data_IF_594705014427
#
_entry.id   IF_594705014427
#
_cell.length_a   1.000
_cell.length_b   1.000
_cell.length_c   1.000
_cell.angle_alpha   90.00
_cell.angle_beta   90.00
_cell.angle_gamma   90.00
#
_symmetry.space_group_name_H-M   'P 1'
#
loop_
_entity.id
_entity.type
_entity.pdbx_description
1 polymer ?
#
# COMPACT_ATOMS: atom_id res chain seq x y z
N UNK A 1 1.33 -24.62 -2.12
CA UNK A 1 2.77 -24.62 -1.32
C UNK A 1 2.53 -24.26 -0.76
N UNK A 2 3.39 -24.76 0.67
CA UNK A 2 3.44 -23.81 1.62
C UNK A 2 4.11 -22.09 2.02
N UNK A 3 3.14 -21.84 2.23
CA UNK A 3 4.07 -20.56 2.80
C UNK A 3 4.78 -20.04 3.42
N UNK A 4 5.82 -19.38 3.17
CA UNK A 4 7.20 -19.54 3.99
C UNK A 4 6.84 -18.94 5.24
N UNK A 5 6.82 -19.41 6.59
CA UNK A 5 6.63 -19.02 8.16
C UNK A 5 7.37 -17.64 8.35
N UNK A 6 8.12 -17.04 7.71
CA UNK A 6 9.58 -16.25 7.76
C UNK A 6 8.76 -14.78 6.89
N UNK A 7 7.19 -15.02 5.85
CA UNK A 7 6.94 -14.07 4.78
C UNK A 7 6.16 -12.86 5.70
N UNK A 8 7.06 -11.91 5.42
CA UNK A 8 6.59 -10.31 5.57
C UNK A 8 5.41 -10.10 4.76
N UNK A 9 4.23 -9.40 5.15
CA UNK A 9 3.23 -8.90 4.54
C UNK A 9 3.49 -7.63 3.70
N UNK A 10 4.72 -7.16 4.00
CA UNK A 10 5.18 -5.91 3.21
C UNK A 10 5.09 -6.03 1.63
N UNK A 11 5.96 -4.90 1.23
CA UNK A 11 6.40 -4.72 -0.06
C UNK A 11 7.89 -5.51 -0.53
N UNK A 12 8.26 -5.88 0.55
CA UNK A 12 9.59 -6.50 0.35
C UNK A 12 9.05 -7.78 -0.02
N UNK A 13 8.01 -8.41 0.49
CA UNK A 13 7.77 -10.20 -0.03
C UNK A 13 6.51 -9.71 -0.99
N UNK A 14 6.94 -10.02 -1.98
CA UNK A 14 6.32 -10.21 -2.89
C UNK A 14 5.61 -11.90 -3.15
N UNK A 15 6.22 -12.55 -2.83
CA UNK A 15 5.65 -14.60 -2.71
C UNK A 15 4.27 -14.25 -1.83
N UNK A 16 4.48 -13.41 -0.88
CA UNK A 16 3.72 -13.86 0.29
C UNK A 16 2.42 -12.97 -0.16
N UNK A 17 2.14 -12.00 -0.99
CA UNK A 17 1.20 -10.97 -1.18
C UNK A 17 0.35 -11.79 -2.24
N UNK A 18 1.38 -12.24 -3.33
CA UNK A 18 0.53 -13.19 -4.48
C UNK A 18 0.06 -14.54 -3.59
N UNK A 19 0.64 -15.19 -2.62
CA UNK A 19 0.00 -15.93 -1.98
C UNK A 19 -1.27 -15.82 -1.55
N UNK A 20 -0.88 -15.00 -0.85
CA UNK A 20 -2.51 -14.14 -0.09
C UNK A 20 -3.93 -13.53 -1.17
N UNK A 21 -3.03 -13.30 -2.08
CA UNK A 21 -4.43 -12.88 -3.44
C UNK A 21 -4.28 -13.54 -4.31
N UNK A 22 -3.82 -14.86 -3.81
CA UNK A 22 -4.08 -16.43 -4.41
C UNK A 22 -5.41 -17.04 -3.90
N UNK A 23 -4.66 -16.83 -2.31
CA UNK A 23 -5.69 -17.23 -1.26
C UNK A 23 -7.40 -16.81 -1.36
N UNK A 24 -7.08 -15.43 -1.42
CA UNK A 24 -8.50 -14.67 -1.57
C UNK A 24 -8.95 -14.50 -2.69
N UNK A 25 -8.94 -15.03 -3.74
CA UNK A 25 -9.28 -15.88 -4.78
C UNK A 25 -10.13 -16.82 -5.01
N UNK A 26 -9.34 -17.49 -4.21
CA UNK A 26 -10.07 -19.01 -3.82
C UNK A 26 -11.11 -19.34 -2.99
N UNK A 27 -11.22 -17.96 -1.92
CA UNK A 27 -12.19 -18.22 -0.93
C UNK A 27 -13.42 -17.43 -1.22
N UNK A 28 -13.02 -16.76 -2.40
CA UNK A 28 -14.18 -16.16 -2.65
C UNK A 28 -14.87 -16.89 -4.00
N UNK A 29 -14.43 -17.49 -4.72
CA UNK A 29 -14.77 -18.49 -5.38
C UNK A 29 -15.43 -19.80 -4.48
N UNK A 30 -14.96 -20.07 -3.68
CA UNK A 30 -15.57 -21.05 -2.98
C UNK A 30 -16.68 -20.47 -2.41
N UNK A 31 -17.13 -18.82 -1.69
CA UNK A 31 -18.21 -18.48 -0.98
C UNK A 31 -19.35 -18.38 -2.20
N UNK A 32 -19.20 -17.96 -3.24
CA UNK A 32 -20.05 -17.78 -4.43
C UNK A 32 -20.25 -19.48 -5.20
N UNK A 33 -19.31 -20.89 -5.20
CA UNK A 33 -19.87 -21.86 -5.28
C UNK A 33 -20.78 -22.44 -3.96
N UNK A 34 -20.33 -22.04 -2.65
CA UNK A 34 -21.37 -22.46 -1.26
C UNK A 34 -22.95 -21.53 -1.94
N UNK A 35 -22.87 -20.26 -2.44
CA UNK A 35 -24.21 -19.63 -2.27
C UNK A 35 -24.38 -20.61 -3.78
N UNK A 36 -24.27 -21.02 -4.84
CA UNK A 36 -24.83 -21.74 -6.09
C UNK A 36 -25.25 -23.29 -5.76
N UNK A 37 -24.23 -23.73 -4.76
CA UNK A 37 -24.14 -25.59 -4.15
C UNK A 37 -25.73 -25.15 -3.41
N UNK A 38 -26.42 -24.38 -2.51
CA UNK A 38 -27.48 -24.01 -2.00
C UNK A 38 -28.40 -23.70 -2.63
N UNK A 39 -28.39 -22.97 -4.03
CA UNK A 39 -29.42 -22.58 -4.83
C UNK A 39 -29.76 -23.91 -5.06
N UNK A 40 -28.95 -24.80 -5.95
CA UNK A 40 -28.94 -26.07 -6.39
C UNK A 40 -30.00 -26.83 -5.60
N UNK A 41 -29.81 -27.09 -3.82
CA UNK A 41 -29.80 -27.78 -3.11
C UNK A 41 -31.69 -27.37 -2.87
N UNK A 42 -31.53 -26.04 -2.74
CA UNK A 42 -32.89 -25.38 -2.56
C UNK A 42 -34.11 -26.07 -3.95
N UNK A 43 -33.56 -25.89 -5.30
CA UNK A 43 -33.90 -26.05 -6.27
C UNK A 43 -34.16 -28.07 -6.70
N UNK A 44 -33.41 -28.83 -6.10
CA UNK A 44 -33.48 -30.25 -6.41
C UNK A 44 -34.75 -31.05 -5.90
N UNK A 45 -35.30 -30.68 -4.22
CA UNK A 45 -36.70 -30.86 -4.54
C UNK A 45 -37.84 -30.85 -5.82
N UNK A 46 -37.71 -29.51 -6.42
CA UNK A 46 -38.77 -29.75 -7.25
C UNK A 46 -38.02 -30.00 -8.83
N UNK A 47 -37.04 -29.95 -8.97
CA UNK A 47 -36.60 -31.36 -10.00
C UNK A 47 -36.53 -33.04 -9.86
N UNK A 48 -36.43 -33.17 -8.80
CA UNK A 48 -37.11 -34.51 -8.58
C UNK A 48 -39.03 -34.50 -8.35
N UNK A 49 -39.74 -33.88 -8.21
CA UNK A 49 -41.04 -33.78 -8.31
C UNK A 49 -41.00 -33.82 -9.54
N UNK A 50 -40.74 -33.06 -10.42
CA UNK A 50 -40.82 -32.85 -12.37
C UNK A 50 -40.57 -33.87 -12.48
N UNK A 51 -39.92 -35.23 -12.37
CA UNK A 51 -39.02 -36.48 -12.82
C UNK A 51 -40.21 -37.15 -12.21
N UNK A 52 -40.83 -37.78 -13.40
CA UNK A 52 -41.77 -38.90 -13.14
C UNK A 52 -41.90 -40.26 -14.40
N UNK A 53 -40.78 -41.09 -13.44
CA UNK A 53 -40.94 -42.31 -14.15
C UNK A 53 -42.64 -42.92 -14.63
N UNK A 54 -42.24 -43.91 -16.29
CA UNK A 54 -40.89 -44.51 -16.46
C UNK A 54 -40.26 -43.79 -17.94
N UNK A 55 -39.92 -43.33 -18.07
CA UNK A 55 -38.99 -43.57 -18.97
C UNK A 55 -37.63 -43.85 -18.92
N UNK A 56 -36.99 -45.02 -20.06
CA UNK A 56 -35.45 -45.70 -19.88
C UNK A 56 -34.51 -44.68 -19.93
N UNK A 57 -35.26 -43.12 -20.08
CA UNK A 57 -34.11 -41.98 -20.53
C UNK A 57 -35.08 -40.33 -20.08
N UNK A 58 -34.62 -39.81 -19.22
CA UNK A 58 -33.62 -39.86 -18.74
C UNK A 58 -33.46 -40.56 -17.42
N UNK A 59 -32.03 -40.43 -16.97
CA UNK A 59 -31.64 -41.08 -16.03
C UNK A 59 -32.41 -39.89 -14.59
N UNK A 60 -32.63 -40.53 -12.97
CA UNK A 60 -33.00 -39.64 -12.40
C UNK A 60 -31.97 -38.38 -11.93
N UNK A 61 -32.06 -37.51 -11.63
CA UNK A 61 -31.44 -36.51 -11.13
C UNK A 61 -30.71 -36.41 -10.42
N UNK A 62 -28.95 -36.32 -10.57
CA UNK A 62 -28.14 -36.50 -9.22
C UNK A 62 -28.58 -35.29 -8.25
N UNK A 63 -28.28 -35.93 -7.26
CA UNK A 63 -27.89 -35.18 -5.69
C UNK A 63 -26.80 -33.82 -5.97
N UNK A 64 -26.98 -32.37 -5.88
CA UNK A 64 -25.70 -31.78 -5.60
C UNK A 64 -24.33 -32.53 -4.58
N UNK A 65 -23.15 -32.47 -5.58
CA UNK A 65 -21.99 -32.87 -4.66
C UNK A 65 -21.67 -31.52 -3.41
N UNK A 66 -21.31 -32.18 -2.44
CA UNK A 66 -20.80 -31.33 -1.07
C UNK A 66 -19.46 -30.65 -1.79
N UNK A 67 -19.08 -29.59 -1.28
CA UNK A 67 -18.03 -28.63 -2.00
C UNK A 67 -16.70 -29.27 -0.87
N UNK A 68 -15.71 -29.09 -1.53
CA UNK A 68 -14.53 -29.42 -0.88
C UNK A 68 -14.22 -28.04 -0.35
N UNK A 69 -13.87 -27.90 0.91
CA UNK A 69 -12.60 -26.41 1.68
C UNK A 69 -11.48 -26.35 0.73
N UNK A 70 -11.05 -24.76 0.55
CA UNK A 70 -9.50 -24.74 0.03
C UNK A 70 -8.64 -24.93 1.02
N UNK A 71 -8.22 -25.85 0.60
CA UNK A 71 -7.24 -26.56 1.53
C UNK A 71 -5.68 -25.80 1.85
N UNK A 72 -5.08 -24.93 0.89
CA UNK A 72 -4.34 -23.29 1.82
C UNK A 72 -4.62 -22.21 2.69
N UNK A 73 -4.22 -22.48 3.94
CA UNK A 73 -4.50 -21.83 4.87
C UNK A 73 -3.11 -21.00 4.86
N UNK A 74 -3.06 -19.41 4.80
CA UNK A 74 -2.06 -18.81 4.90
C UNK A 74 -1.00 -18.64 6.08
N UNK A 75 -0.37 -18.80 6.94
CA UNK A 75 0.02 -18.85 8.35
C UNK A 75 0.76 -17.66 8.47
N UNK A 76 0.32 -16.55 9.17
CA UNK A 76 1.05 -15.59 9.71
C UNK A 76 2.79 -15.43 9.84
N UNK A 77 3.48 -14.91 9.67
CA UNK A 77 5.24 -14.71 9.96
C UNK A 77 5.14 -14.54 11.80
N UNK A 78 6.22 -14.89 12.48
CA UNK A 78 6.58 -14.08 13.95
C UNK A 78 7.64 -13.58 14.12
N UNK A 79 7.74 -12.33 14.07
CA UNK A 79 6.93 -11.57 13.89
C UNK A 79 6.12 -11.20 12.29
N UNK A 80 4.95 -10.50 12.33
CA UNK A 80 4.56 -10.66 11.63
C UNK A 80 5.16 -10.03 10.39
N UNK A 81 5.49 -8.73 10.65
CA UNK A 81 6.36 -7.92 9.93
C UNK A 81 7.68 -7.95 10.23
N UNK A 82 8.97 -7.72 9.08
CA UNK A 82 10.11 -7.84 9.31
C UNK A 82 10.55 -6.26 9.74
N UNK A 83 11.69 -7.06 9.93
CA UNK A 83 12.61 -5.53 10.73
C UNK A 83 12.29 -4.19 9.90
N UNK A 84 12.70 -4.39 8.51
CA UNK A 84 12.96 -3.28 7.37
C UNK A 84 11.31 -2.66 6.89
N UNK A 85 10.24 -3.42 7.09
CA UNK A 85 8.77 -3.21 7.32
C UNK A 85 8.12 -2.24 8.41
N UNK A 86 8.68 -2.64 9.55
CA UNK A 86 8.40 -2.10 10.63
C UNK A 86 9.16 -0.51 10.54
N UNK A 87 10.19 -0.45 9.91
CA UNK A 87 11.27 0.94 10.31
C UNK A 87 10.35 1.85 9.08
N UNK A 88 9.81 0.90 7.80
CA UNK A 88 8.84 2.03 6.81
C UNK A 88 7.39 2.05 7.36
N UNK A 89 6.54 1.64 8.42
CA UNK A 89 5.57 1.56 8.66
C UNK A 89 5.76 2.85 9.68
N UNK A 90 6.61 2.65 10.79
CA UNK A 90 7.20 3.82 11.68
C UNK A 90 7.77 4.93 11.14
N UNK A 91 7.98 5.14 9.91
CA UNK A 91 8.41 5.98 9.67
C UNK A 91 7.24 6.91 8.89
N UNK A 92 6.43 6.26 8.30
CA UNK A 92 5.70 6.56 7.47
C UNK A 92 4.12 7.23 8.24
N UNK A 93 4.26 6.91 9.60
CA UNK A 93 2.84 6.57 10.48
C UNK A 93 3.74 8.28 11.04
N UNK A 94 4.84 8.70 11.25
CA UNK A 94 5.11 9.82 11.76
C UNK A 94 5.24 10.84 10.74
N UNK A 95 5.60 10.72 9.58
CA UNK A 95 5.24 11.73 8.50
C UNK A 95 3.94 11.50 7.96
N UNK A 96 2.89 11.34 8.85
CA UNK A 96 1.30 11.57 7.99
C UNK A 96 0.74 12.91 9.19
N UNK A 97 1.47 13.33 10.39
CA UNK A 97 1.10 14.69 10.88
C UNK A 97 1.57 15.72 9.80
N UNK A 98 3.00 15.64 9.45
CA UNK A 98 3.58 16.56 8.81
C UNK A 98 3.20 16.88 7.01
N UNK A 99 2.87 15.57 6.53
CA UNK A 99 2.01 15.92 5.36
C UNK A 99 0.70 16.00 5.45
N UNK A 100 -0.26 16.04 5.84
CA UNK A 100 -1.76 16.19 6.52
C UNK A 100 -1.67 17.95 6.63
N UNK A 101 -0.16 18.45 7.39
CA UNK A 101 -0.38 19.73 7.73
C UNK A 101 -0.21 20.22 6.85
N UNK A 102 0.81 19.83 5.37
CA UNK A 102 1.10 20.33 4.38
C UNK A 102 0.03 20.75 3.58
N UNK A 103 -1.09 19.17 3.75
CA UNK A 103 -2.14 19.69 2.97
C UNK A 103 -3.11 20.27 3.23
N UNK A 104 -3.43 20.71 4.56
CA UNK A 104 -4.48 21.77 5.12
C UNK A 104 -3.62 23.12 4.99
N UNK A 105 -2.43 23.15 4.96
CA UNK A 105 -2.31 24.61 4.05
C UNK A 105 -2.35 25.14 2.79
N UNK A 106 -2.29 23.65 1.94
CA UNK A 106 -2.41 24.33 0.96
C UNK A 106 -3.92 24.27 0.41
N UNK A 107 -4.95 24.01 1.15
CA UNK A 107 -6.35 24.30 1.08
C UNK A 107 -6.68 25.53 1.70
N UNK A 108 -5.74 26.58 2.65
CA UNK A 108 -6.22 27.62 3.09
C UNK A 108 -5.31 28.62 2.33
N UNK A 109 -4.76 28.63 1.20
CA UNK A 109 -4.59 29.37 0.14
C UNK A 109 -2.95 29.55 0.35
N UNK A 110 -2.06 29.02 1.63
CA UNK A 110 -0.42 28.70 1.67
C UNK A 110 -0.18 28.02 0.59
N UNK A 111 -0.08 28.09 -0.85
CA UNK A 111 0.87 27.53 -1.76
C UNK A 111 2.25 28.51 -1.71
N UNK A 112 2.99 27.29 -1.71
CA UNK A 112 4.66 28.27 -1.34
C UNK A 112 4.79 29.19 -2.45
N UNK A 113 5.39 30.18 -1.18
CA UNK A 113 5.89 31.29 -2.11
C UNK A 113 7.56 31.17 -2.31
N UNK A 114 8.23 29.87 -1.83
CA UNK A 114 9.69 30.00 -1.78
C UNK A 114 9.80 29.27 -3.12
N UNK A 115 9.25 28.90 -3.96
CA UNK A 115 9.54 28.12 -5.10
C UNK A 115 9.66 28.96 -6.57
N UNK A 116 10.25 29.93 -6.23
CA UNK A 116 10.47 31.40 -7.25
C UNK A 116 11.25 31.84 -7.83
N UNK A 117 12.59 31.12 -7.30
CA UNK A 117 13.87 31.25 -8.26
C UNK A 117 13.76 30.49 -9.44
N UNK A 118 13.37 31.00 -10.92
CA UNK A 118 14.00 30.52 -12.14
C UNK A 118 12.36 30.70 -12.88
N UNK A 119 12.22 31.61 -13.73
CA UNK A 119 11.67 31.64 -15.57
C UNK A 119 9.96 32.25 -14.96
N UNK A 120 9.62 32.98 -15.38
CA UNK A 120 8.36 33.78 -16.00
C UNK A 120 7.51 32.58 -17.05
N UNK A 121 6.22 32.22 -16.38
CA UNK A 121 5.91 31.42 -17.51
C UNK A 121 4.07 31.33 -16.87
N UNK A 122 3.38 32.37 -17.50
CA UNK A 122 1.85 32.18 -17.46
C UNK A 122 1.52 31.13 -16.99
N UNK A 123 0.49 31.54 -15.95
CA UNK A 123 -0.80 31.52 -15.37
C UNK A 123 -1.39 30.74 -15.56
N UNK A 124 -1.15 28.96 -15.24
CA UNK A 124 -1.49 27.89 -15.49
C UNK A 124 -2.64 28.14 -14.01
N UNK A 125 -3.89 28.79 -14.23
CA UNK A 125 -5.13 28.90 -13.20
C UNK A 125 -6.06 27.50 -13.81
N UNK A 126 -4.97 26.88 -12.87
CA UNK A 126 -5.84 25.07 -13.17
C UNK A 126 -6.61 25.50 -11.21
N UNK A 127 -7.85 25.81 -11.51
CA UNK A 127 -8.86 25.74 -10.58
C UNK A 127 -8.34 25.10 -9.22
N UNK A 128 -8.49 25.66 -8.40
CA UNK A 128 -8.14 25.96 -7.00
C UNK A 128 -9.09 24.43 -6.52
N UNK A 129 -8.41 23.20 -6.89
CA UNK A 129 -9.13 22.35 -6.03
C UNK A 129 -10.16 22.84 -5.21
N UNK A 130 -11.56 22.24 -5.09
CA UNK A 130 -12.54 22.99 -3.86
C UNK A 130 -11.67 22.52 -2.65
N UNK A 131 -11.87 23.25 -1.25
CA UNK A 131 -11.72 23.02 -0.48
C UNK A 131 -12.65 21.66 0.38
N UNK A 132 -13.04 20.92 -0.27
CA UNK A 132 -13.82 19.73 0.19
C UNK A 132 -13.24 18.52 -0.08
N UNK A 133 -12.64 18.24 -1.18
CA UNK A 133 -12.03 16.69 -1.03
C UNK A 133 -10.63 16.23 -0.16
N UNK A 134 -9.96 17.62 0.00
CA UNK A 134 -8.74 17.77 0.71
C UNK A 134 -9.27 17.02 2.43
N UNK A 135 -9.78 17.97 2.94
CA UNK A 135 -10.55 17.81 4.34
C UNK A 135 -11.21 16.55 4.39
N UNK A 136 -12.19 16.52 2.91
CA UNK A 136 -12.67 14.75 3.16
C UNK A 136 -11.97 13.95 3.42
N UNK A 137 -10.39 14.03 2.81
CA UNK A 137 -9.49 13.50 3.52
C UNK A 137 -8.96 13.01 4.36
N UNK A 138 -8.83 14.14 5.02
CA UNK A 138 -8.08 14.13 6.75
C UNK A 138 -9.26 14.11 7.60
N UNK A 139 -10.41 14.28 7.50
CA UNK A 139 -11.16 13.45 8.16
C UNK A 139 -11.76 12.18 7.78
N UNK A 140 -11.57 11.18 6.42
CA UNK A 140 -10.95 10.12 6.78
C UNK A 140 -9.74 9.39 7.45
N UNK A 141 -9.20 10.11 6.74
CA UNK A 141 -7.55 9.67 7.69
C UNK A 141 -7.66 9.83 9.34
N UNK A 142 -8.22 10.92 9.88
CA UNK A 142 -8.35 10.20 11.30
C UNK A 142 -9.44 9.46 12.27
N UNK A 143 -10.32 9.50 11.27
CA UNK A 143 -11.44 8.47 11.56
C UNK A 143 -10.71 7.12 11.10
N UNK A 144 -9.98 6.57 10.27
CA UNK A 144 -9.20 5.28 10.48
C UNK A 144 -8.23 5.12 11.62
N UNK A 145 -7.35 6.51 12.11
CA UNK A 145 -6.08 6.27 12.90
C UNK A 145 -6.88 6.28 14.21
N UNK A 146 -8.26 6.90 14.37
CA UNK A 146 -8.99 6.46 15.78
C UNK A 146 -9.70 5.15 15.96
N UNK A 147 -10.23 4.62 14.62
CA UNK A 147 -10.75 3.41 14.69
C UNK A 147 -9.64 2.38 15.27
N UNK A 148 -8.73 2.49 15.00
CA UNK A 148 -6.91 1.93 15.31
C UNK A 148 -7.05 1.95 16.45
N UNK A 149 -6.70 3.19 17.14
CA UNK A 149 -6.53 3.28 18.45
C UNK A 149 -7.81 2.88 19.21
N UNK A 150 -9.12 3.15 19.19
CA UNK A 150 -10.19 2.53 20.02
C UNK A 150 -10.10 0.59 20.23
N UNK A 151 -10.10 -0.16 18.94
CA UNK A 151 -9.77 -0.99 18.56
C UNK A 151 -8.37 -1.41 19.48
N UNK A 152 -7.30 -1.05 19.37
CA UNK A 152 -6.53 -1.63 20.29
C UNK A 152 -6.56 -0.95 21.74
N UNK A 153 -7.03 -0.12 21.94
CA UNK A 153 -7.28 0.20 23.44
C UNK A 153 -8.40 -1.28 23.95
N UNK A 154 -9.49 -1.25 23.39
CA UNK A 154 -10.16 -2.19 23.93
C UNK A 154 -9.37 -3.82 23.62
N UNK A 155 -8.88 -3.65 22.97
CA UNK A 155 -8.09 -5.12 22.75
C UNK A 155 -6.71 -5.65 23.77
N UNK A 156 -6.09 -3.90 24.82
CA UNK A 156 -5.57 -4.00 25.71
C UNK A 156 -6.64 -3.96 27.05
N UNK A 157 -7.30 -3.74 27.50
CA UNK A 157 -8.16 -3.15 28.06
C UNK A 157 -7.93 -2.14 28.54
N UNK A 158 -7.49 -0.95 28.07
CA UNK A 158 -7.10 0.51 28.38
C UNK A 158 -8.37 1.33 28.37
N UNK A 159 -8.06 2.00 29.12
CA UNK A 159 -9.22 3.35 28.95
C UNK A 159 -10.04 3.82 27.53
N UNK A 160 -11.22 4.29 27.68
CA UNK A 160 -11.34 4.93 26.81
C UNK A 160 -10.29 5.91 25.99
N UNK A 161 -10.59 6.09 25.22
CA UNK A 161 -10.00 7.10 24.71
C UNK A 161 -10.45 9.05 25.36
N UNK A 162 -9.87 9.60 25.74
CA UNK A 162 -10.18 11.31 25.90
C UNK A 162 -11.32 11.92 24.42
N UNK A 163 -11.80 12.67 25.30
CA UNK A 163 -12.43 13.09 24.19
C UNK A 163 -12.12 14.54 24.03
N UNK A 164 -11.92 14.26 22.24
CA UNK A 164 -11.07 15.68 21.44
C UNK A 164 -11.86 15.77 20.36
N UNK A 165 -12.11 17.25 20.80
CA UNK A 165 -12.13 17.84 19.25
C UNK A 165 -11.81 17.62 17.86
N UNK A 166 -12.45 17.35 17.00
CA UNK A 166 -11.48 16.96 15.86
C UNK A 166 -10.77 18.38 14.69
N UNK A 167 -9.77 17.67 14.65
CA UNK A 167 -8.85 18.72 14.10
C UNK A 167 -7.58 18.20 13.89
N UNK A 168 -6.27 18.85 13.64
CA UNK A 168 -5.00 18.81 13.41
C UNK A 168 -4.37 18.49 14.99
N UNK A 169 -4.79 19.32 16.07
CA UNK A 169 -4.53 19.04 17.25
C UNK A 169 -4.46 17.91 17.74
N UNK A 170 -5.73 17.14 17.45
CA UNK A 170 -6.44 15.79 18.00
C UNK A 170 -6.14 14.32 17.05
N UNK A 171 -5.35 14.47 15.67
CA UNK A 171 -5.08 13.73 14.78
C UNK A 171 -3.46 13.75 15.37
N UNK A 172 -2.76 14.49 15.57
CA UNK A 172 -1.11 14.54 16.21
C UNK A 172 -1.35 13.66 17.63
N UNK A 173 -2.17 14.03 18.01
CA UNK A 173 -2.12 13.20 19.85
C UNK A 173 -2.52 11.95 19.61
N UNK A 174 -3.27 11.35 18.57
CA UNK A 174 -3.54 10.29 17.98
C UNK A 174 -2.81 9.53 17.44
N UNK A 175 -1.63 10.07 16.45
CA UNK A 175 -0.91 9.85 16.04
C UNK A 175 0.18 9.04 16.89
N UNK A 176 0.94 10.14 17.94
CA UNK A 176 1.96 10.20 18.85
C UNK A 176 1.75 8.97 19.80
N UNK A 177 0.48 8.78 20.60
CA UNK A 177 -0.06 7.66 21.02
C UNK A 177 -0.15 6.29 20.05
N UNK A 178 -0.30 6.19 18.70
CA UNK A 178 0.16 4.94 17.40
C UNK A 178 1.41 4.72 17.86
N UNK A 179 2.03 5.90 17.72
CA UNK A 179 3.76 5.71 17.54
C UNK A 179 4.49 4.77 18.82
N UNK A 180 4.10 5.28 20.01
CA UNK A 180 4.12 4.88 21.76
C UNK A 180 3.85 3.48 21.32
N UNK A 181 2.93 2.58 20.91
CA UNK A 181 2.82 1.82 20.81
C UNK A 181 2.56 0.66 19.84
N UNK A 182 3.45 1.05 18.87
CA UNK A 182 3.42 0.57 17.41
C UNK A 182 4.16 -0.65 17.34
N UNK A 183 5.05 -0.91 18.32
CA UNK A 183 5.63 -2.07 17.90
C UNK A 183 4.60 -3.44 18.88
N UNK A 184 4.21 -2.93 19.46
CA UNK A 184 3.01 -3.81 19.87
C UNK A 184 1.93 -4.38 19.29
N UNK A 185 1.05 -2.97 18.78
CA UNK A 185 0.63 -3.03 17.76
C UNK A 185 1.07 -4.20 16.34
N UNK A 186 2.22 -3.91 15.80
CA UNK A 186 3.04 -4.35 14.80
C UNK A 186 3.35 -5.94 15.19
N UNK A 187 3.15 -6.31 16.54
CA UNK A 187 3.33 -7.96 16.78
C UNK A 187 1.87 -8.98 16.40
N UNK A 188 0.81 -8.03 16.58
CA UNK A 188 -0.53 -8.93 16.92
C UNK A 188 -0.75 -9.30 15.16
N UNK A 189 -1.40 -10.15 15.14
CA UNK A 189 -1.74 -10.94 14.22
C UNK A 189 -2.41 -10.07 12.75
N UNK A 190 -3.24 -9.20 13.83
CA UNK A 190 -4.70 -8.51 13.01
C UNK A 190 -4.07 -6.90 12.91
N UNK A 191 -2.71 -6.87 12.69
CA UNK A 191 -1.57 -5.95 12.35
C UNK A 191 -1.71 -5.57 11.12
N UNK A 192 -2.02 -6.29 9.72
CA UNK A 192 -1.47 -6.40 8.56
C UNK A 192 -2.52 -4.74 7.81
N UNK A 193 -3.75 -5.02 8.01
CA UNK A 193 -4.59 -4.31 7.85
C UNK A 193 -4.21 -3.15 8.00
N UNK A 194 -3.48 -2.61 9.39
CA UNK A 194 -3.10 -1.22 9.78
C UNK A 194 -2.07 -0.88 9.32
N UNK A 195 -1.27 -1.76 9.35
CA UNK A 195 0.43 -1.65 8.57
C UNK A 195 0.23 -0.68 7.10
N UNK A 196 -0.30 -1.84 6.01
CA UNK A 196 -0.76 -1.43 5.06
C UNK A 196 -1.62 0.09 5.02
N UNK A 197 -3.11 0.26 5.63
CA UNK A 197 -3.29 1.06 5.79
C UNK A 197 -2.42 2.59 5.97
N UNK A 198 -1.91 2.38 6.88
CA UNK A 198 -0.52 3.13 7.31
C UNK A 198 0.35 3.99 5.81
N UNK A 199 0.92 2.73 5.16
CA UNK A 199 1.59 3.07 3.95
C UNK A 199 0.60 3.60 3.02
N UNK A 200 -0.51 3.26 2.53
CA UNK A 200 -1.25 3.53 1.86
C UNK A 200 -2.00 5.11 2.15
N UNK A 201 -1.54 5.37 2.77
CA UNK A 201 -2.58 7.10 3.82
C UNK A 201 -1.05 7.76 3.50
N UNK A 202 0.21 7.51 3.36
CA UNK A 202 1.61 8.16 3.46
C UNK A 202 1.79 7.97 1.78
N UNK A 203 1.32 7.33 0.95
CA UNK A 203 1.31 7.40 -0.14
C UNK A 203 0.46 8.22 -1.16
N UNK A 204 -1.33 8.66 -0.71
CA UNK A 204 -2.37 9.33 -0.98
C UNK A 204 -1.79 10.67 -0.33
N UNK A 205 -1.15 11.10 0.57
CA UNK A 205 -0.93 12.45 1.15
C UNK A 205 0.24 12.60 0.71
N UNK A 206 0.87 12.28 0.37
CA UNK A 206 2.33 12.76 -0.37
C UNK A 206 1.84 12.92 -2.02
N UNK A 207 1.25 12.62 -2.32
CA UNK A 207 0.39 12.45 -4.49
C UNK A 207 -0.33 13.90 -3.91
N UNK A 208 -1.10 14.39 -2.69
CA UNK A 208 -1.87 15.21 -2.04
C UNK A 208 -1.17 16.34 -2.53
N UNK A 209 -0.08 16.17 -1.82
CA UNK A 209 0.71 17.64 -1.30
C UNK A 209 1.62 17.69 -2.67
N UNK A 210 2.01 16.79 -3.35
CA UNK A 210 3.35 16.69 -3.97
C UNK A 210 4.52 16.88 -3.55
N UNK A 211 4.71 16.39 -2.56
CA UNK A 211 5.71 16.18 -1.46
C UNK A 211 6.74 15.26 -1.28
N UNK A 212 6.06 14.29 -2.92
CA UNK A 212 6.99 12.95 -3.05
C UNK A 212 8.24 14.10 -3.79
N UNK A 213 9.41 13.53 -3.50
CA UNK A 213 10.68 13.82 -4.11
C UNK A 213 10.46 14.03 -5.02
N UNK A 214 10.54 14.48 -5.90
CA UNK A 214 10.30 14.37 -7.73
C UNK A 214 12.01 13.62 -8.17
N UNK A 215 12.11 12.28 -7.53
CA UNK A 215 12.98 11.15 -7.75
C UNK A 215 12.71 11.13 -9.27
N UNK A 216 13.52 12.18 -10.05
CA UNK A 216 13.61 12.10 -11.43
C UNK A 216 15.11 10.74 -11.17
N UNK A 217 14.45 9.90 -12.00
CA UNK A 217 15.07 8.62 -12.18
C UNK A 217 15.89 8.67 -13.34
N UNK A 218 17.47 8.75 -13.29
CA UNK A 218 18.63 8.59 -13.43
C UNK A 218 18.16 7.40 -14.97
N UNK A 219 18.71 7.44 -16.13
CA UNK A 219 19.07 6.21 -17.15
C UNK A 219 19.92 5.95 -16.78
N UNK A 220 20.91 6.26 -16.13
CA UNK A 220 22.36 5.77 -16.47
C UNK A 220 22.52 4.26 -14.84
N UNK A 221 23.25 3.35 -15.55
CA UNK A 221 23.74 2.57 -14.86
C UNK A 221 24.70 2.86 -13.54
N UNK A 222 24.00 2.18 -11.90
CA UNK A 222 24.60 2.43 -10.93
C UNK A 222 26.42 1.77 -11.41
N UNK A 223 27.61 2.74 -11.30
CA UNK A 223 28.74 2.28 -11.36
C UNK A 223 29.37 1.31 -10.94
N UNK A 224 28.99 0.77 -9.08
CA UNK A 224 29.08 0.12 -8.60
C UNK A 224 28.48 -1.24 -8.44
N UNK A 225 26.88 -1.32 -8.70
CA UNK A 225 26.10 -2.65 -8.97
C UNK A 225 25.22 -2.80 -10.61
N UNK A 226 25.78 -1.92 -11.29
CA UNK A 226 25.33 -1.75 -12.69
C UNK A 226 23.98 -1.84 -13.18
N UNK A 227 22.86 -1.69 -12.20
CA UNK A 227 21.12 -1.72 -11.90
C UNK A 227 21.14 0.32 -12.54
N UNK A 228 20.41 -0.08 -13.24
CA UNK A 228 18.97 1.28 -13.82
C UNK A 228 18.70 1.42 -12.83
N UNK A 229 18.82 1.93 -11.52
CA UNK A 229 17.82 2.55 -10.66
C UNK A 229 18.61 3.18 -9.74
N UNK A 230 18.83 4.77 -10.34
CA UNK A 230 19.35 5.54 -9.39
C UNK A 230 18.63 6.74 -9.53
N UNK A 231 18.45 7.32 -8.61
CA UNK A 231 17.37 8.36 -8.68
C UNK A 231 17.54 9.42 -7.83
N UNK A 232 17.69 10.85 -8.12
CA UNK A 232 17.79 11.92 -7.19
C UNK A 232 16.93 12.42 -6.12
N UNK A 233 17.14 12.44 -5.21
CA UNK A 233 16.63 12.67 -3.63
C UNK A 233 16.73 14.40 -3.45
N UNK A 234 15.94 14.40 -2.41
CA UNK A 234 15.99 16.16 -2.50
C UNK A 234 16.95 17.63 -2.06
N UNK A 235 18.02 16.11 -1.15
CA UNK A 235 18.80 16.45 -0.99
C UNK A 235 19.98 16.76 -1.79
N UNK A 236 19.59 16.78 -2.79
CA UNK A 236 21.12 17.17 -4.34
C UNK A 236 21.62 16.05 -5.04
N UNK A 237 21.46 15.03 -4.23
CA UNK A 237 22.01 13.81 -4.45
C UNK A 237 21.36 12.60 -5.17
N UNK A 238 22.63 11.97 -6.05
CA UNK A 238 21.51 10.67 -6.64
C UNK A 238 22.07 9.51 -6.03
N UNK A 239 20.70 8.44 -5.69
CA UNK A 239 21.30 7.15 -5.08
C UNK A 239 20.93 6.04 -5.85
N UNK A 240 21.59 4.85 -5.60
CA UNK A 240 21.19 4.10 -6.39
C UNK A 240 20.16 3.15 -5.16
N UNK A 241 18.72 2.86 -5.86
CA UNK A 241 18.27 1.93 -5.11
C UNK A 241 18.83 0.81 -4.97
N UNK A 242 19.14 -0.26 -5.77
CA UNK A 242 20.18 -1.35 -5.35
C UNK A 242 20.68 -1.26 -4.27
N UNK A 243 21.98 -0.77 -4.77
CA UNK A 243 23.44 -0.92 -3.35
C UNK A 243 23.73 0.50 -2.72
N UNK A 244 22.50 1.35 -2.65
CA UNK A 244 22.62 2.72 -2.03
C UNK A 244 23.80 4.02 -2.10
N UNK A 245 24.34 3.65 -3.27
CA UNK A 245 25.57 4.51 -3.56
C UNK A 245 25.09 5.46 -3.80
N UNK A 246 25.75 6.75 -2.85
CA UNK A 246 25.31 8.06 -2.85
C UNK A 246 26.37 8.82 -3.67
N UNK A 247 25.79 9.71 -4.75
CA UNK A 247 27.02 9.82 -5.93
C UNK A 247 26.18 11.85 -5.55
N UNK A 248 27.01 12.36 -6.14
CA UNK A 248 26.81 13.87 -6.48
C UNK A 248 26.41 14.29 -7.63
N UNK A 249 26.18 15.36 -7.92
CA UNK A 249 25.73 15.58 -9.39
C UNK A 249 26.87 15.49 -9.67
N UNK A 250 27.90 16.32 -9.60
CA UNK A 250 29.44 15.94 -10.01
C UNK A 250 29.64 14.83 -10.56
N UNK A 251 29.87 13.68 -10.45
CA UNK A 251 29.80 12.44 -10.11
C UNK A 251 28.59 11.77 -11.08
N UNK A 252 27.62 12.10 -10.58
CA UNK A 252 26.70 12.09 -11.82
C UNK A 252 26.68 12.45 -13.18
N UNK A 253 27.18 13.76 -13.14
CA UNK A 253 27.16 14.03 -14.65
C UNK A 253 28.30 13.52 -15.78
N UNK A 254 29.32 13.32 -14.50
CA UNK A 254 30.63 12.61 -15.20
C UNK A 254 29.94 10.60 -15.96
N UNK A 255 29.56 10.47 -14.51
CA UNK A 255 29.10 9.05 -15.27
C UNK A 255 28.27 9.06 -16.44
N UNK A 256 27.14 10.07 -16.61
CA UNK A 256 26.60 10.20 -17.76
C UNK A 256 27.12 10.07 -19.06
N UNK A 257 28.41 11.02 -18.70
CA UNK A 257 28.67 11.27 -19.95
C UNK A 257 29.76 10.14 -20.45
N UNK A 258 30.71 9.42 -19.54
CA UNK A 258 31.42 8.07 -19.99
C UNK A 258 30.10 7.64 -20.72
N UNK A 259 28.85 7.07 -20.00
CA UNK A 259 27.89 5.48 -20.34
C UNK A 259 27.65 6.06 -21.58
N UNK A 260 27.29 7.66 -21.89
CA UNK A 260 26.67 8.06 -23.11
C UNK A 260 27.76 7.94 -24.64
N UNK A 261 29.13 7.94 -24.03
CA UNK A 261 30.39 8.23 -24.99
C UNK A 261 30.56 6.52 -25.67
N UNK A 262 30.31 5.53 -24.26
CA UNK A 262 30.12 3.82 -24.37
C UNK A 262 29.37 3.41 -25.69
N UNK A 263 27.86 4.03 -25.15
CA UNK A 263 27.01 3.53 -25.98
C UNK A 263 27.16 3.94 -27.29
N UNK A 264 27.23 4.85 -27.63
CA UNK A 264 28.01 5.70 -29.25
C UNK A 264 29.07 4.81 -29.73
N UNK A 265 30.25 4.09 -29.06
CA UNK A 265 31.14 3.91 -29.38
C UNK A 265 30.99 2.13 -29.59
N UNK A 266 29.74 1.51 -28.91
CA UNK A 266 29.30 0.08 -29.50
C UNK A 266 28.36 0.50 -30.26
N UNK A 267 27.97 1.78 -30.65
CA UNK A 267 26.94 1.46 -31.75
C UNK A 267 27.60 1.38 -33.47
N UNK A 268 28.24 2.28 -33.30
CA UNK A 268 29.78 2.47 -34.24
C UNK A 268 30.84 1.03 -34.37
N UNK A 269 30.74 0.55 -33.30
CA UNK A 269 31.34 -1.42 -33.91
C UNK A 269 30.38 -2.03 -34.28
N UNK A 270 28.95 -1.66 -34.02
CA UNK A 270 27.96 -2.95 -34.08
C UNK A 270 27.59 -2.72 -35.91
N UNK A 271 27.98 -1.70 -35.99
CA UNK A 271 27.67 -1.40 -38.16
C UNK A 271 28.64 -1.54 -39.08
#
# INVERSE_FOLDING_TARGET
MPINPHACPGPCNRAYRDAVDAYDRAFIAHCLAIAAYQEAVDAYPGVVAAWHAPLLYPAPPARPAPLALPTIRPYLANPVWDSRCTRYIRQALAELDDLASVAQAQVDGHRDAGARYGKTGAVSKVHASSPSPVTDTLDELYGALVEVEDQWREYRGYQDRPRRARGSHARRLTIAWLLDELDAILLHPGSIAFGTATLAWQRRLRGLTKSDPLARRSPIRCSRCSERQISRRDDGYYQCGSCEKLMTQTEHDREYSEQADQIHEQEAHAS
#
